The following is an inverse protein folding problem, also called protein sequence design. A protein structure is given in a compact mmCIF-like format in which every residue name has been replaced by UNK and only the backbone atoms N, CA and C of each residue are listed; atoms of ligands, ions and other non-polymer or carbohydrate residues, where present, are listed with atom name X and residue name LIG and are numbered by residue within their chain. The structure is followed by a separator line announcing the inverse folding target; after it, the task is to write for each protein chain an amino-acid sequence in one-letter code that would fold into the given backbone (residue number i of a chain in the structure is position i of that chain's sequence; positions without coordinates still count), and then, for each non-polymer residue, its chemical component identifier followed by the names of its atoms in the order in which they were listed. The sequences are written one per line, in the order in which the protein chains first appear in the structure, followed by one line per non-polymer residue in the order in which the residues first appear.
data_IF_804273525473
#
_entry.id   IF_804273525473
#
_cell.length_a   1.000
_cell.length_b   1.000
_cell.length_c   1.000
_cell.angle_alpha   90.00
_cell.angle_beta   90.00
_cell.angle_gamma   90.00
#
_symmetry.space_group_name_H-M   'P 1'
#
loop_
_entity.id
_entity.type
_entity.pdbx_description
1 polymer ?
#
# COMPACT_ATOMS: atom_id res chain seq x y z
N UNK A 1 -4.34 0.54 -24.74
CA UNK A 1 -4.02 0.05 -23.53
C UNK A 1 -2.34 0.20 -23.50
N UNK A 2 -1.68 -0.46 -23.81
CA UNK A 2 -0.15 -0.53 -23.86
C UNK A 2 0.72 0.87 -23.49
N UNK A 3 -0.01 2.23 -24.31
CA UNK A 3 0.66 3.56 -24.13
C UNK A 3 0.04 4.22 -22.48
N UNK A 4 -1.31 3.94 -21.93
CA UNK A 4 -1.60 4.26 -20.43
C UNK A 4 -0.75 3.60 -19.87
N UNK A 5 -0.94 2.52 -19.97
CA UNK A 5 -0.28 1.04 -18.85
C UNK A 5 1.77 1.89 -18.73
N UNK A 6 2.27 2.05 -19.81
CA UNK A 6 3.30 2.26 -19.76
C UNK A 6 3.59 3.49 -18.74
N UNK A 7 2.78 4.96 -19.20
CA UNK A 7 2.87 5.95 -18.44
C UNK A 7 2.07 5.83 -17.09
N UNK A 8 1.53 5.10 -16.77
CA UNK A 8 1.36 5.21 -15.30
C UNK A 8 2.52 4.47 -14.42
N UNK A 9 2.85 3.22 -15.03
CA UNK A 9 3.48 2.37 -14.48
C UNK A 9 5.10 3.25 -14.17
N UNK A 10 5.31 4.45 -15.81
CA UNK A 10 6.71 4.84 -15.29
C UNK A 10 6.31 6.49 -13.96
N UNK A 11 5.21 6.75 -14.22
CA UNK A 11 4.78 7.90 -12.82
C UNK A 11 4.78 7.15 -11.37
N UNK A 12 4.43 6.23 -11.34
CA UNK A 12 4.49 4.98 -10.19
C UNK A 12 5.82 4.87 -9.95
N UNK A 13 6.25 4.50 -10.95
CA UNK A 13 7.92 3.90 -10.75
C UNK A 13 8.66 5.14 -9.79
N UNK A 14 8.70 6.25 -11.27
CA UNK A 14 9.49 7.75 -10.44
C UNK A 14 8.91 7.99 -9.08
N UNK A 15 7.38 8.16 -8.82
CA UNK A 15 7.24 8.41 -7.37
C UNK A 15 7.76 7.52 -6.30
N UNK A 16 8.47 6.10 -6.66
CA UNK A 16 8.72 5.52 -5.52
C UNK A 16 10.07 5.17 -5.50
N UNK A 17 10.38 5.63 -6.39
CA UNK A 17 12.35 6.26 -6.42
C UNK A 17 12.35 7.72 -5.61
N UNK A 18 11.25 8.13 -5.83
CA UNK A 18 11.53 9.87 -5.34
C UNK A 18 11.52 9.28 -3.49
N UNK A 19 10.65 9.01 -2.95
CA UNK A 19 10.28 8.39 -1.63
C UNK A 19 11.91 7.81 -0.98
N UNK A 20 12.49 6.59 -1.98
CA UNK A 20 13.55 5.71 -2.16
C UNK A 20 15.10 6.86 -2.12
N UNK A 21 15.18 7.78 -3.12
CA UNK A 21 15.83 8.60 -2.40
C UNK A 21 15.47 9.57 -1.48
N UNK A 22 14.58 9.69 -1.33
CA UNK A 22 14.40 10.59 0.08
C UNK A 22 14.86 10.06 0.75
N UNK A 23 14.65 8.78 1.40
CA UNK A 23 15.38 8.14 2.59
C UNK A 23 16.42 8.24 2.49
N UNK A 24 17.53 8.10 1.77
CA UNK A 24 18.28 7.33 1.37
C UNK A 24 19.41 8.94 1.68
N UNK A 25 18.92 9.79 0.86
CA UNK A 25 19.22 11.34 1.76
C UNK A 25 19.27 11.60 2.93
N UNK A 26 18.24 11.48 3.38
CA UNK A 26 18.39 11.23 4.71
C UNK A 26 18.87 10.16 5.57
N UNK A 27 19.91 9.55 5.32
CA UNK A 27 20.22 8.26 5.68
C UNK A 27 19.99 7.02 5.77
N UNK A 28 18.77 6.53 6.16
CA UNK A 28 17.62 5.35 6.21
C UNK A 28 17.49 4.53 5.16
N UNK A 29 18.01 4.50 4.15
CA UNK A 29 17.95 3.58 3.03
C UNK A 29 17.87 1.95 3.05
N UNK A 30 19.23 1.86 4.31
CA UNK A 30 20.06 0.52 3.62
C UNK A 30 20.57 -0.09 5.10
N UNK A 31 20.69 1.08 6.19
CA UNK A 31 21.18 0.10 7.57
C UNK A 31 20.44 0.67 8.65
N UNK A 32 19.22 1.14 8.76
CA UNK A 32 18.72 1.71 10.01
C UNK A 32 17.85 2.23 9.69
N UNK A 33 16.75 1.36 9.58
CA UNK A 33 14.94 1.90 9.07
C UNK A 33 14.07 2.62 10.62
N UNK A 34 14.90 2.04 11.36
CA UNK A 34 15.13 2.37 12.80
C UNK A 34 16.27 2.41 13.51
N UNK A 35 16.48 4.05 13.51
CA UNK A 35 17.73 4.60 14.25
C UNK A 35 17.60 4.45 15.63
N UNK A 36 18.46 3.95 16.55
CA UNK A 36 18.53 3.94 18.00
C UNK A 36 17.66 2.42 18.60
N UNK A 37 18.17 1.32 18.31
CA UNK A 37 18.14 0.02 19.46
C UNK A 37 19.67 0.15 20.08
N UNK A 38 19.91 -0.39 21.51
CA UNK A 38 21.03 -0.92 22.10
C UNK A 38 21.96 -1.71 21.23
N UNK A 39 20.87 -2.90 20.81
CA UNK A 39 21.45 -3.81 20.44
C UNK A 39 20.43 -4.45 19.40
N UNK A 40 20.97 -3.37 18.06
CA UNK A 40 20.38 -3.60 16.52
C UNK A 40 20.06 -5.46 16.15
N UNK A 41 19.10 -6.23 16.02
CA UNK A 41 19.18 -7.12 15.32
C UNK A 41 20.03 -6.85 14.03
N UNK A 42 20.72 -7.23 14.04
CA UNK A 42 22.22 -7.48 12.60
C UNK A 42 21.54 -8.71 12.22
N UNK A 43 20.43 -9.09 11.55
CA UNK A 43 19.94 -10.32 11.19
C UNK A 43 19.27 -10.38 9.94
N UNK A 44 19.88 -10.28 8.98
CA UNK A 44 19.11 -10.98 7.61
C UNK A 44 17.98 -9.87 7.15
N UNK A 45 17.92 -9.04 5.58
CA UNK A 45 19.02 -8.84 4.54
C UNK A 45 18.61 -7.24 4.18
N UNK A 46 19.71 -6.60 3.40
CA UNK A 46 20.09 -5.67 2.92
C UNK A 46 18.41 -5.67 1.28
N UNK A 47 17.75 -7.21 0.95
CA UNK A 47 17.33 -7.32 0.04
C UNK A 47 16.25 -7.18 0.67
N UNK A 48 15.77 -8.32 1.78
CA UNK A 48 14.85 -8.75 2.46
C UNK A 48 14.36 -7.52 3.58
N UNK A 49 15.10 -6.56 3.91
CA UNK A 49 14.62 -5.53 4.82
C UNK A 49 14.60 -4.00 3.88
N UNK A 50 14.78 -4.54 2.69
CA UNK A 50 13.84 -3.41 1.86
C UNK A 50 12.66 -4.50 0.74
N UNK A 51 12.22 -5.62 0.98
CA UNK A 51 11.13 -6.06 0.63
C UNK A 51 10.19 -5.25 0.23
N UNK A 52 9.20 -4.67 1.48
CA UNK A 52 8.28 -3.96 1.43
C UNK A 52 8.43 -2.67 -0.10
N UNK A 53 8.98 -2.16 -0.12
CA UNK A 53 9.83 -0.75 -1.27
C UNK A 53 10.06 -1.59 -2.44
N UNK A 54 10.87 -3.06 -2.89
CA UNK A 54 10.66 -3.62 -3.55
C UNK A 54 9.66 -4.51 -4.18
N UNK A 55 8.79 -4.98 -3.14
CA UNK A 55 7.15 -5.05 -3.97
C UNK A 55 6.19 -3.68 -3.69
N UNK A 56 6.89 -2.99 -3.50
CA UNK A 56 5.82 -1.44 -4.14
C UNK A 56 6.19 -1.34 -5.67
N UNK A 57 7.39 -1.42 -5.97
CA UNK A 57 7.77 -1.36 -7.39
C UNK A 57 7.54 -2.24 -8.23
N UNK A 58 7.37 -3.69 -7.86
CA UNK A 58 7.47 -4.83 -8.44
C UNK A 58 6.18 -5.71 -8.44
N UNK A 59 5.26 -5.04 -7.42
CA UNK A 59 3.50 -5.54 -7.45
C UNK A 59 2.67 -4.35 -7.77
N UNK A 60 3.17 -3.77 -6.68
CA UNK A 60 1.96 -2.69 -6.52
C UNK A 60 1.78 -2.09 -7.68
N UNK A 61 3.21 -1.02 -7.96
CA UNK A 61 3.05 -0.24 -8.95
C UNK A 61 2.57 -1.09 -10.48
N UNK A 62 3.10 -2.06 -10.57
CA UNK A 62 2.24 -3.16 -11.89
C UNK A 62 0.44 -3.03 -11.84
N UNK A 63 -0.09 -3.93 -10.72
CA UNK A 63 -0.90 -3.95 -10.51
C UNK A 63 -1.93 -2.84 -10.73
N UNK A 64 -1.30 -1.70 -9.58
CA UNK A 64 -2.13 -0.06 -10.26
C UNK A 64 -2.10 0.64 -11.35
N UNK A 65 -0.82 -0.10 -11.99
CA UNK A 65 -0.62 0.54 -13.35
C UNK A 65 -1.88 0.03 -14.33
N UNK A 66 -2.09 -1.02 -14.04
CA UNK A 66 -2.80 -2.30 -14.76
C UNK A 66 -3.86 -2.02 -14.73
N UNK A 67 -4.95 -1.44 -13.57
CA UNK A 67 -5.86 -1.25 -12.90
C UNK A 67 -5.90 0.19 -13.43
N UNK A 68 -5.33 1.34 -13.79
CA UNK A 68 -5.72 2.39 -13.50
C UNK A 68 -5.88 2.59 -15.76
N UNK A 69 -4.93 1.67 -16.01
CA UNK A 69 -4.92 1.40 -17.78
C UNK A 69 -6.53 1.20 -18.47
N UNK A 70 -6.82 0.53 -17.59
CA UNK A 70 -8.00 -0.67 -17.99
C UNK A 70 -9.70 -0.44 -17.45
N UNK A 71 -9.27 -0.17 -16.43
CA UNK A 71 -10.80 -0.08 -15.40
C UNK A 71 -11.38 1.48 -15.07
N UNK A 72 -10.17 2.30 -14.83
CA UNK A 72 -10.67 4.11 -14.67
C UNK A 72 -11.62 4.75 -15.24
N UNK A 73 -11.86 4.50 -16.69
CA UNK A 73 -13.01 5.21 -17.89
C UNK A 73 -13.96 5.05 -17.15
N UNK A 74 -14.34 3.48 -16.33
CA UNK A 74 -15.60 3.50 -15.60
C UNK A 74 -15.77 3.78 -14.47
N UNK A 75 -14.70 4.30 -13.69
CA UNK A 75 -15.38 5.05 -12.73
C UNK A 75 -15.67 6.60 -12.54
N UNK A 76 -17.15 6.81 -12.17
CA UNK A 76 -17.51 8.38 -11.94
C UNK A 76 -16.35 8.68 -10.71
N UNK A 77 -15.78 10.21 -10.62
CA UNK A 77 -14.94 10.97 -9.71
C UNK A 77 -15.63 11.55 -8.64
N UNK A 78 -17.22 11.70 -8.84
CA UNK A 78 -18.21 11.53 -7.94
C UNK A 78 -18.78 10.90 -6.90
N UNK A 79 -17.55 9.25 -7.39
CA UNK A 79 -17.76 8.02 -6.46
C UNK A 79 -16.43 7.65 -5.91
N UNK A 80 -15.26 7.83 -6.91
CA UNK A 80 -13.94 8.27 -6.02
C UNK A 80 -13.51 8.59 -5.20
N UNK A 81 -14.00 9.73 -5.26
CA UNK A 81 -13.82 10.83 -3.74
C UNK A 81 -14.24 10.62 -2.35
N UNK A 82 -15.24 9.80 -2.50
CA UNK A 82 -15.86 9.62 -1.31
C UNK A 82 -15.02 8.34 -0.62
N UNK A 83 -14.47 7.61 -1.53
CA UNK A 83 -13.42 5.84 -1.17
C UNK A 83 -12.12 7.06 -0.56
N UNK A 84 -11.80 8.00 -1.45
CA UNK A 84 -10.32 8.11 -1.35
C UNK A 84 -10.68 9.36 -0.23
N UNK A 85 -11.67 10.39 0.24
CA UNK A 85 -11.89 10.70 1.66
C UNK A 85 -11.72 9.76 2.61
N UNK A 86 -12.27 8.56 2.53
CA UNK A 86 -12.94 7.52 3.70
C UNK A 86 -11.07 7.25 3.77
N UNK A 87 -10.62 6.57 3.02
CA UNK A 87 -8.88 6.27 3.55
C UNK A 87 -7.85 6.97 3.79
N UNK A 88 -8.32 8.34 3.34
CA UNK A 88 -7.49 9.41 3.83
C UNK A 88 -7.28 10.00 5.41
N UNK A 89 -8.70 9.65 5.59
CA UNK A 89 -8.84 9.95 6.89
C UNK A 89 -8.71 8.69 7.49
N UNK A 90 -9.17 7.33 7.51
CA UNK A 90 -8.24 6.24 7.96
C UNK A 90 -6.94 6.41 7.78
N UNK A 91 -6.28 6.46 7.31
CA UNK A 91 -4.86 6.85 6.75
C UNK A 91 -4.24 7.70 7.91
N UNK A 92 -4.78 8.76 7.94
CA UNK A 92 -3.76 9.82 9.47
C UNK A 92 -4.50 9.34 10.43
N UNK A 93 -5.82 9.05 11.12
CA UNK A 93 -5.85 8.94 12.24
C UNK A 93 -5.73 7.29 12.69
N UNK A 94 -5.73 6.47 11.87
CA UNK A 94 -5.34 5.25 12.51
C UNK A 94 -3.95 4.82 11.85
N UNK A 95 -2.72 5.76 11.08
CA UNK A 95 -1.77 5.31 10.79
C UNK A 95 -0.83 6.24 11.17
N UNK A 96 -1.25 7.69 10.57
CA UNK A 96 -0.23 8.55 10.65
C UNK A 96 0.04 9.63 11.93
N UNK A 97 -1.33 9.69 12.74
CA UNK A 97 -1.15 10.36 14.17
C UNK A 97 -0.01 9.33 15.52
N UNK A 98 -0.81 8.22 15.15
CA UNK A 98 0.14 7.29 16.04
C UNK A 98 1.75 7.11 15.86
N UNK A 99 1.99 6.91 14.46
CA UNK A 99 3.30 6.96 14.46
C UNK A 99 4.19 8.56 14.56
N UNK A 100 3.43 9.15 14.01
CA UNK A 100 3.44 11.13 14.87
C UNK A 100 4.24 10.87 16.11
N UNK A 101 3.30 10.24 17.36
CA UNK A 101 3.78 10.50 18.70
C UNK A 101 4.51 9.29 18.90
N UNK A 102 4.44 8.50 18.72
CA UNK A 102 5.50 7.39 19.09
C UNK A 102 6.96 7.58 18.30
N UNK A 103 7.18 8.03 16.90
CA UNK A 103 8.27 8.96 16.51
C UNK A 103 8.89 10.16 18.02
N UNK A 104 8.36 10.41 18.67
CA UNK A 104 9.25 10.85 19.78
C UNK A 104 9.96 10.31 20.65
N UNK A 105 9.41 9.01 20.88
CA UNK A 105 10.67 8.27 21.47
C UNK A 105 11.44 7.33 20.39
N UNK A 106 10.81 6.80 19.35
CA UNK A 106 11.50 5.76 18.51
C UNK A 106 11.28 6.32 16.86
N UNK A 107 12.42 7.17 16.96
CA UNK A 107 12.50 7.58 15.50
C UNK A 107 12.86 6.57 14.49
N UNK A 108 12.51 7.08 13.36
CA UNK A 108 12.42 6.10 11.65
C UNK A 108 12.42 6.73 10.66
N UNK A 109 12.95 5.89 9.75
CA UNK A 109 13.19 6.31 8.53
C UNK A 109 12.14 7.51 8.03
N UNK A 110 10.66 7.16 8.94
CA UNK A 110 9.17 7.93 7.88
C UNK A 110 9.08 8.57 9.28
N UNK A 111 9.16 8.65 10.30
CA UNK A 111 9.00 9.47 11.53
C UNK A 111 9.82 9.81 12.24
N UNK A 112 10.21 11.04 12.97
CA UNK A 112 11.22 11.75 13.84
C UNK A 112 10.73 12.67 14.66
N UNK A 113 11.00 12.74 16.20
CA UNK A 113 10.18 14.40 16.61
C UNK A 113 9.15 14.84 16.66
N UNK A 114 8.25 13.86 16.62
CA UNK A 114 6.99 14.19 16.21
C UNK A 114 6.06 14.34 14.67
N UNK A 115 7.05 14.16 13.73
CA UNK A 115 7.13 15.02 12.22
C UNK A 115 7.22 13.77 11.49
N UNK A 116 6.14 13.98 10.29
CA UNK A 116 7.01 13.01 8.95
C UNK A 116 7.70 13.28 8.05
N UNK A 117 8.94 12.65 7.74
CA UNK A 117 10.36 12.71 6.98
C UNK A 117 9.40 13.19 5.40
N UNK A 118 10.40 13.57 4.56
CA UNK A 118 10.24 13.48 2.99
C UNK A 118 9.52 12.33 2.43
N UNK A 119 10.16 11.24 3.59
CA UNK A 119 9.93 9.80 2.63
C UNK A 119 8.75 9.83 3.02
N UNK A 120 8.72 9.71 4.73
CA UNK A 120 7.02 9.12 5.00
C UNK A 120 6.24 10.08 4.41
N UNK A 121 6.19 11.49 4.18
CA UNK A 121 5.21 12.23 3.61
C UNK A 121 4.66 11.42 2.03
N UNK A 122 5.78 11.25 1.61
CA UNK A 122 5.08 10.93 -0.01
C UNK A 122 4.66 9.20 0.15
N UNK A 123 5.41 8.12 1.35
CA UNK A 123 4.88 7.32 1.58
C UNK A 123 3.03 7.46 1.90
N UNK A 124 3.00 8.05 2.38
CA UNK A 124 1.94 8.32 3.03
C UNK A 124 0.91 8.78 1.63
N UNK A 125 1.18 9.36 0.77
CA UNK A 125 0.46 10.05 -0.45
C UNK A 125 0.28 8.57 -1.29
N UNK A 126 1.57 7.82 -1.49
CA UNK A 126 1.12 7.18 -2.23
C UNK A 126 0.15 5.56 -1.64
N UNK A 127 0.55 5.56 -0.15
CA UNK A 127 -0.22 3.81 0.25
C UNK A 127 -1.93 5.21 0.05
N UNK A 128 -2.23 6.01 0.61
CA UNK A 128 -3.49 6.43 0.30
C UNK A 128 -4.09 6.32 -1.47
N UNK A 129 -3.27 6.93 -1.76
CA UNK A 129 -3.80 6.46 -3.89
C UNK A 129 -3.86 5.21 -3.98
N UNK A 130 -2.80 3.90 -3.86
CA UNK A 130 -2.67 2.62 -3.88
C UNK A 130 -3.94 1.96 -3.32
N UNK A 131 -4.04 2.69 -1.96
CA UNK A 131 -5.32 1.83 -1.29
C UNK A 131 -6.92 1.94 -1.86
N UNK A 132 -6.92 3.26 -2.49
CA UNK A 132 -8.14 4.06 -3.02
C UNK A 132 -8.26 3.49 -4.62
N UNK A 133 -7.24 3.20 -5.31
CA UNK A 133 -7.11 2.89 -6.97
C UNK A 133 -7.50 1.44 -6.31
N UNK A 134 -7.32 0.67 -5.41
CA UNK A 134 -7.40 -0.96 -5.19
C UNK A 134 -8.92 -0.63 -5.09
N UNK A 135 -9.04 -0.49 -3.76
CA UNK A 135 -10.89 -0.21 -3.28
C UNK A 135 -11.58 0.06 -4.37
N UNK A 136 -11.38 1.33 -4.97
CA UNK A 136 -12.23 1.91 -6.48
C UNK A 136 -12.29 0.59 -7.39
N UNK A 137 -11.25 -0.77 -7.74
CA UNK A 137 -11.31 -1.53 -8.42
C UNK A 137 -12.48 -2.60 -8.13
N UNK A 138 -12.69 -3.26 -6.81
CA UNK A 138 -13.70 -3.85 -6.45
C UNK A 138 -14.72 -3.06 -6.29
N UNK A 139 -15.04 -1.88 -5.80
CA UNK A 139 -16.15 -1.39 -5.79
C UNK A 139 -16.57 -0.45 -6.78
N UNK A 140 -16.41 -0.22 -7.96
CA UNK A 140 -16.58 0.71 -9.06
C UNK A 140 -16.60 0.03 -10.66
N UNK A 141 -15.90 -0.61 -10.00
CA UNK A 141 -15.37 -1.03 -11.70
C UNK A 141 -16.49 -2.64 -12.07
N UNK A 142 -17.52 -2.37 -12.65
CA UNK A 142 -18.60 -3.32 -13.48
C UNK A 142 -18.48 -4.59 -14.02
N UNK A 143 -18.78 -5.47 -13.00
CA UNK A 143 -18.63 -7.27 -13.16
C UNK A 143 -18.47 -8.08 -14.02
N UNK A 144 -19.42 -7.55 -15.52
CA UNK A 144 -19.42 -8.13 -16.62
C UNK A 144 -18.47 -7.72 -17.46
N UNK A 145 -17.54 -6.69 -17.21
CA UNK A 145 -16.30 -6.97 -17.80
C UNK A 145 -14.54 -7.34 -17.38
N UNK A 146 -15.06 -7.84 -16.34
CA UNK A 146 -13.98 -8.18 -15.64
C UNK A 146 -13.87 -9.97 -15.40
N UNK A 147 -12.72 -10.84 -15.56
CA UNK A 147 -12.72 -12.13 -15.93
C UNK A 147 -11.96 -12.69 -14.30
N UNK A 148 -12.88 -13.59 -13.77
CA UNK A 148 -12.56 -13.95 -12.41
C UNK A 148 -11.32 -14.46 -12.26
N UNK A 149 -9.93 -14.96 -13.07
CA UNK A 149 -8.71 -15.12 -13.38
C UNK A 149 -8.14 -13.61 -12.40
N UNK A 150 -8.16 -12.39 -13.11
CA UNK A 150 -8.22 -11.32 -13.06
C UNK A 150 -7.99 -10.29 -11.46
N UNK A 151 -9.19 -11.11 -11.29
CA UNK A 151 -9.52 -10.52 -9.54
C UNK A 151 -8.56 -11.44 -8.47
N UNK A 152 -9.04 -12.71 -9.07
CA UNK A 152 -7.36 -13.40 -8.07
C UNK A 152 -6.50 -13.23 -8.11
N UNK A 153 -5.95 -12.66 -9.71
CA UNK A 153 -4.23 -12.49 -9.47
C UNK A 153 -4.23 -11.21 -8.56
N UNK A 154 -4.85 -10.03 -9.60
CA UNK A 154 -5.00 -8.71 -8.16
C UNK A 154 -4.72 -8.96 -6.46
N UNK A 155 -5.67 -9.68 -6.21
CA UNK A 155 -6.33 -10.20 -4.79
C UNK A 155 -4.51 -10.77 -4.39
N UNK A 156 -4.45 -11.68 -4.69
CA UNK A 156 -3.35 -12.55 -4.37
C UNK A 156 -1.74 -11.75 -4.64
N UNK A 157 -1.62 -10.65 -5.70
CA UNK A 157 -0.59 -10.18 -5.92
C UNK A 157 -0.48 -9.13 -4.56
N UNK A 158 -1.74 -8.61 -4.64
CA UNK A 158 -1.91 -7.67 -3.34
C UNK A 158 -1.68 -7.75 -1.99
N UNK A 159 -2.06 -9.68 -1.49
CA UNK A 159 -1.61 -10.25 -0.50
C UNK A 159 -0.51 -10.16 -0.46
N UNK A 160 0.29 -10.83 -1.07
CA UNK A 160 1.80 -10.87 -1.40
C UNK A 160 2.10 -10.03 -0.86
N UNK A 161 1.93 -8.63 -1.46
CA UNK A 161 3.12 -7.43 -1.04
C UNK A 161 2.58 -6.91 0.53
N UNK A 162 1.29 -7.21 1.29
CA UNK A 162 0.57 -6.97 2.50
C UNK A 162 1.79 -8.00 3.27
N UNK A 163 1.79 -9.21 3.15
CA UNK A 163 2.50 -10.28 3.60
C UNK A 163 3.80 -9.66 3.74
N UNK A 164 4.46 -9.17 2.98
CA UNK A 164 5.75 -8.53 2.85
C UNK A 164 6.16 -7.51 3.79
N UNK A 165 5.01 -6.59 4.00
CA UNK A 165 5.27 -5.36 4.42
C UNK A 165 4.56 -5.42 5.78
N UNK A 166 3.67 -6.28 6.10
CA UNK A 166 4.20 -6.77 7.53
C UNK A 166 5.49 -7.35 8.46
N UNK A 167 5.82 -8.16 7.38
CA UNK A 167 6.99 -8.55 7.81
C UNK A 167 8.42 -7.25 8.00
N UNK A 168 8.08 -6.02 7.40
CA UNK A 168 9.36 -5.04 7.47
C UNK A 168 9.44 -4.46 8.72
N UNK A 169 10.75 -4.10 8.80
CA UNK A 169 11.44 -3.27 10.18
C UNK A 169 10.62 -2.23 11.40
N UNK A 170 10.25 -1.58 10.18
CA UNK A 170 9.07 -0.60 11.28
C UNK A 170 7.74 -0.87 11.61
N UNK A 171 7.11 -1.82 10.96
CA UNK A 171 6.00 -2.73 11.97
C UNK A 171 6.40 -3.66 12.46
N UNK A 172 7.64 -4.28 12.41
CA UNK A 172 8.06 -4.89 13.02
C UNK A 172 8.27 -4.21 15.03
N UNK A 173 9.02 -2.95 14.96
CA UNK A 173 9.28 -2.44 15.56
C UNK A 173 8.28 -1.47 16.34
N UNK A 174 7.99 -0.91 15.59
CA UNK A 174 6.75 0.05 16.20
C UNK A 174 5.13 -0.93 16.19
N UNK A 175 4.84 -2.23 16.35
CA UNK A 175 3.90 -2.92 15.89
C UNK A 175 2.43 -2.77 17.19
N UNK A 176 3.05 -2.74 18.45
CA UNK A 176 1.92 -2.27 19.56
C UNK A 176 1.36 -1.61 19.02
N UNK A 177 2.10 0.00 18.57
CA UNK A 177 1.08 1.30 17.94
C UNK A 177 0.53 0.67 16.71
N UNK A 178 1.29 0.40 15.91
CA UNK A 178 0.27 -0.05 14.64
C UNK A 178 -0.20 -1.10 14.58
N UNK A 179 -1.01 -1.47 15.89
CA UNK A 179 -2.02 -3.00 16.11
C UNK A 179 -3.30 -2.28 15.18
N UNK A 180 -3.46 -1.71 15.46
CA UNK A 180 -5.05 -0.73 15.14
C UNK A 180 -4.49 -0.69 13.27
N UNK A 181 -3.49 0.23 13.06
CA UNK A 181 -3.63 -0.01 11.50
C UNK A 181 -3.05 -1.12 10.86
N UNK A 182 -2.09 -2.02 11.54
CA UNK A 182 -2.35 -3.49 10.61
C UNK A 182 -4.10 -4.13 10.88
N UNK A 183 -4.72 -4.01 11.85
CA UNK A 183 -5.58 -4.96 11.88
C UNK A 183 -6.82 -3.81 10.69
N UNK A 184 -6.73 -2.34 10.61
CA UNK A 184 -7.87 -1.82 9.56
C UNK A 184 -7.09 -2.35 8.51
N UNK A 185 -5.61 -2.53 7.88
CA UNK A 185 -5.04 -2.50 7.03
C UNK A 185 -5.84 -4.35 6.69
N UNK A 186 -5.09 -4.91 7.61
CA UNK A 186 -5.50 -6.48 7.60
C UNK A 186 -7.02 -6.69 7.19
N UNK A 187 -8.14 -6.01 7.61
CA UNK A 187 -9.47 -5.97 7.72
C UNK A 187 -9.60 -5.27 6.28
N UNK A 188 -9.23 -4.30 5.57
CA UNK A 188 -9.34 -4.16 4.03
C UNK A 188 -8.94 -5.26 3.46
N UNK A 189 -7.70 -5.48 3.54
CA UNK A 189 -7.28 -6.98 3.13
C UNK A 189 -8.05 -8.47 2.99
N UNK A 190 -8.78 -8.51 3.75
CA UNK A 190 -9.90 -9.52 4.32
C UNK A 190 -10.77 -9.08 3.14
N UNK A 191 -11.19 -7.84 3.13
CA UNK A 191 -12.61 -7.47 2.47
C UNK A 191 -12.31 -7.08 1.07
N UNK A 192 -11.15 -7.47 1.01
CA UNK A 192 -10.66 -7.87 -0.35
C UNK A 192 -11.03 -9.13 -0.77
N UNK A 193 -10.58 -10.26 -0.25
CA UNK A 193 -11.11 -11.33 -0.40
C UNK A 193 -11.87 -11.56 -0.88
N UNK A 194 -13.03 -11.27 0.22
CA UNK A 194 -14.23 -11.26 0.78
C UNK A 194 -15.28 -10.50 -1.06
N UNK A 195 -15.04 -9.46 -1.39
CA UNK A 195 -15.07 -8.65 -2.71
C UNK A 195 -14.68 -9.56 -3.65
N UNK A 196 -13.56 -10.15 -3.41
CA UNK A 196 -13.61 -10.86 -5.04
C UNK A 196 -14.58 -12.30 -4.79
N UNK A 197 -14.20 -12.74 -3.68
CA UNK A 197 -15.60 -13.86 -3.23
C UNK A 197 -17.01 -13.50 -4.14
N UNK A 198 -17.11 -12.22 -3.60
CA UNK A 198 -18.65 -11.91 -3.70
C UNK A 198 -18.24 -11.60 -5.57
N UNK A 199 -16.94 -11.23 -5.82
CA UNK A 199 -17.39 -11.05 -7.05
C UNK A 199 -17.58 -12.24 -8.09
N UNK A 200 -16.76 -13.16 -7.32
CA UNK A 200 -16.80 -14.77 -8.08
C UNK A 200 -18.11 -15.45 -7.89
N UNK A 201 -18.59 -15.39 -6.82
CA UNK A 201 -19.40 -16.35 -6.40
C UNK A 201 -21.30 -16.07 -7.14
N UNK A 202 -21.63 -15.01 -7.59
CA UNK A 202 -22.87 -14.85 -7.83
C UNK A 202 -23.19 -14.60 -9.43
N UNK A 203 -21.71 -15.40 -10.05
CA UNK A 203 -22.50 -15.77 -11.41
C UNK A 203 -22.80 -17.34 -11.70
N UNK A 204 -22.62 -17.70 -10.77
CA UNK A 204 -23.06 -19.59 -10.84
C UNK A 204 -23.94 -19.99 -10.54
N UNK A 205 -24.71 -19.22 -9.11
CA UNK A 205 -25.72 -19.40 -8.56
C UNK A 205 -27.25 -18.64 -9.39
N UNK A 206 -27.49 -17.94 -10.16
CA UNK A 206 -28.12 -17.82 -11.49
C UNK A 206 -28.37 -18.44 -12.61
N UNK A 207 -27.95 -19.37 -12.73
CA UNK A 207 -27.85 -20.39 -14.23
C UNK A 207 -27.96 -21.73 -13.87
N UNK A 208 -28.88 -22.20 -12.61
CA UNK A 208 -29.41 -23.59 -12.62
C UNK A 208 -31.22 -23.52 -12.38
#
# INVERSE_FOLDING_TARGET
MRRHFLLYLACLTVYVLTTSVGAYKEGYAFAYQVLELSDPPQKFLTFWGNAANWSDLFIVNVVLAYVLSTHTRSWSLKRFVPIFTVVAIVGIFGYLEPLLKDSLTTPSAFFREGRASIAGVTHQIYWTVGVSISLSYYLLTPRKGVATREVVTITALLMVHHAISVMHPPYAVHGSVHWPAIWATTAGWIVLPLLAAYRAGLGSVARR
#
